data_IF_403904725369
#
_entry.id   IF_403904725369
#
_cell.length_a   1.000
_cell.length_b   1.000
_cell.length_c   1.000
_cell.angle_alpha   90.00
_cell.angle_beta   90.00
_cell.angle_gamma   90.00
#
_symmetry.space_group_name_H-M   'P 1'
#
loop_
_entity.id
_entity.type
_entity.pdbx_description
1 polymer ?
#
# COMPACT_ATOMS: atom_id res chain seq x y z
N UNK A 1 -38.85 -20.47 -15.72
CA UNK A 1 -37.46 -21.71 -15.72
C UNK A 1 -36.29 -20.86 -15.77
N UNK A 2 -35.14 -19.58 -15.01
CA UNK A 2 -34.42 -19.67 -15.15
C UNK A 2 -32.87 -20.74 -15.58
N UNK A 3 -32.63 -20.96 -16.59
CA UNK A 3 -31.56 -21.53 -16.84
C UNK A 3 -30.26 -20.89 -16.41
N UNK A 4 -29.35 -21.89 -14.92
CA UNK A 4 -28.67 -22.02 -14.34
C UNK A 4 -27.29 -22.89 -15.23
N UNK A 5 -25.83 -22.30 -15.62
CA UNK A 5 -24.93 -22.42 -16.57
C UNK A 5 -24.26 -23.68 -15.80
N UNK A 6 -23.44 -24.37 -16.48
CA UNK A 6 -22.86 -25.55 -15.98
C UNK A 6 -21.47 -25.06 -15.41
N UNK A 7 -21.39 -25.47 -14.29
CA UNK A 7 -19.07 -25.15 -13.73
C UNK A 7 -18.12 -26.16 -14.87
N UNK A 8 -17.42 -25.76 -15.43
CA UNK A 8 -16.04 -26.52 -15.92
C UNK A 8 -15.61 -25.65 -17.23
N UNK A 9 -14.87 -25.22 -17.33
CA UNK A 9 -13.58 -25.05 -18.06
C UNK A 9 -11.90 -24.87 -17.30
N UNK A 10 -11.25 -25.75 -17.10
CA UNK A 10 -9.80 -25.43 -16.92
C UNK A 10 -9.20 -24.45 -17.69
N UNK A 11 -8.45 -23.29 -17.19
CA UNK A 11 -7.47 -22.98 -18.03
C UNK A 11 -6.40 -23.96 -18.72
N UNK A 12 -6.09 -24.43 -19.98
CA UNK A 12 -5.09 -24.93 -20.52
C UNK A 12 -3.83 -24.24 -20.30
N UNK A 13 -3.07 -25.27 -19.84
CA UNK A 13 -1.91 -24.90 -19.95
C UNK A 13 -0.70 -24.41 -20.91
N UNK A 14 -0.23 -23.30 -20.73
CA UNK A 14 0.77 -22.95 -22.07
C UNK A 14 1.99 -23.38 -21.52
N UNK A 15 2.99 -23.99 -22.84
CA UNK A 15 4.27 -24.47 -22.68
C UNK A 15 5.52 -23.74 -21.93
N UNK A 16 5.83 -24.18 -21.35
CA UNK A 16 7.64 -23.37 -20.74
C UNK A 16 8.77 -22.81 -21.71
N UNK A 17 8.41 -21.88 -22.54
CA UNK A 17 9.92 -20.97 -23.44
C UNK A 17 11.03 -20.38 -22.96
N UNK A 18 12.01 -21.47 -22.06
CA UNK A 18 12.69 -21.23 -21.44
C UNK A 18 14.17 -20.42 -22.48
N UNK A 19 14.43 -19.19 -22.79
CA UNK A 19 15.53 -18.60 -23.34
C UNK A 19 16.16 -18.19 -22.50
N UNK A 20 17.57 -18.60 -22.20
CA UNK A 20 18.63 -18.10 -21.18
C UNK A 20 19.23 -17.48 -22.01
N UNK A 21 19.28 -16.17 -21.43
CA UNK A 21 20.47 -14.80 -21.99
C UNK A 21 21.91 -15.45 -21.84
N UNK A 22 22.82 -15.42 -23.01
CA UNK A 22 23.75 -16.32 -23.29
C UNK A 22 24.84 -15.55 -22.44
N UNK A 23 25.89 -16.27 -21.88
CA UNK A 23 26.73 -15.67 -20.82
C UNK A 23 28.13 -14.70 -21.30
N UNK A 24 27.68 -14.60 -22.67
CA UNK A 24 28.96 -14.16 -23.00
C UNK A 24 29.16 -12.75 -23.90
N UNK A 25 28.46 -11.43 -22.82
CA UNK A 25 28.84 -10.09 -23.22
C UNK A 25 28.59 -9.26 -22.07
N UNK A 26 30.01 -9.89 -21.25
CA UNK A 26 30.65 -9.47 -20.12
C UNK A 26 31.84 -8.55 -20.08
N UNK A 27 32.46 -8.53 -21.46
CA UNK A 27 33.50 -7.47 -21.68
C UNK A 27 33.48 -6.61 -22.18
N UNK A 28 32.71 -5.76 -22.30
CA UNK A 28 33.61 -4.45 -22.84
C UNK A 28 32.98 -2.83 -22.98
N UNK A 29 33.55 -2.51 -22.13
CA UNK A 29 33.25 -1.28 -21.54
C UNK A 29 34.01 -0.77 -20.52
N UNK A 30 35.01 -0.81 -20.30
CA UNK A 30 35.79 -0.20 -19.32
C UNK A 30 36.09 1.37 -20.04
N UNK A 31 35.64 2.64 -19.56
CA UNK A 31 35.71 4.00 -20.21
C UNK A 31 36.29 4.59 -18.55
N UNK A 32 37.12 4.52 -18.14
CA UNK A 32 37.67 5.61 -17.20
C UNK A 32 37.04 7.02 -17.24
N UNK A 33 36.22 7.67 -16.20
CA UNK A 33 36.43 8.81 -16.24
C UNK A 33 36.74 9.32 -14.96
N UNK A 34 37.44 10.58 -14.85
CA UNK A 34 38.70 10.83 -13.45
C UNK A 34 37.94 11.20 -12.75
N UNK A 35 38.39 11.47 -11.22
CA UNK A 35 38.19 12.00 -9.95
C UNK A 35 38.40 13.61 -10.48
N UNK A 36 37.29 14.40 -9.98
CA UNK A 36 37.02 15.96 -9.64
C UNK A 36 36.89 16.24 -8.53
N UNK A 37 38.03 16.34 -7.07
CA UNK A 37 37.58 17.14 -6.12
C UNK A 37 37.17 18.41 -6.50
N UNK A 38 35.98 19.35 -5.38
CA UNK A 38 36.19 20.23 -4.94
C UNK A 38 34.70 20.47 -4.21
N UNK A 39 34.94 20.20 -2.92
CA UNK A 39 33.75 21.10 -2.27
C UNK A 39 34.34 22.69 -2.63
N UNK A 40 33.45 23.67 -2.53
CA UNK A 40 33.16 24.70 -1.33
C UNK A 40 31.83 24.31 -0.65
N UNK A 41 31.85 25.01 0.57
CA UNK A 41 31.10 25.34 1.65
C UNK A 41 30.21 26.72 0.86
N UNK A 42 29.04 27.26 1.32
CA UNK A 42 28.58 28.40 1.13
C UNK A 42 27.42 28.61 2.18
N UNK A 43 28.13 29.15 3.49
CA UNK A 43 27.23 29.97 4.23
C UNK A 43 25.75 30.69 3.71
N UNK A 44 24.73 31.09 3.97
CA UNK A 44 24.24 31.94 3.79
C UNK A 44 23.31 32.04 5.38
N UNK A 45 23.69 33.25 5.89
CA UNK A 45 22.35 33.49 7.17
C UNK A 45 21.34 34.13 6.81
N UNK A 46 20.49 34.16 7.67
CA UNK A 46 19.83 35.05 8.18
C UNK A 46 18.56 35.66 7.43
N UNK A 47 17.21 34.94 7.47
CA UNK A 47 16.08 36.21 7.51
C UNK A 47 14.62 35.69 8.14
N UNK A 48 14.57 36.19 9.59
CA UNK A 48 13.49 36.06 9.76
C UNK A 48 12.38 37.03 9.74
N UNK A 49 11.27 36.50 9.61
CA UNK A 49 9.89 37.13 9.35
C UNK A 49 9.06 36.34 10.29
N UNK A 50 9.06 37.11 11.73
CA UNK A 50 8.09 37.98 12.23
C UNK A 50 6.48 38.03 11.09
N UNK A 51 5.39 37.15 12.03
CA UNK A 51 4.14 37.32 12.42
C UNK A 51 3.13 37.81 11.47
N UNK A 52 2.43 36.83 11.44
CA UNK A 52 0.43 37.43 11.14
C UNK A 52 -0.13 36.45 11.63
N UNK A 53 -0.78 36.56 12.89
CA UNK A 53 -2.10 36.51 13.52
C UNK A 53 -3.19 36.89 12.90
N UNK A 54 -4.25 36.65 12.13
CA UNK A 54 -5.36 37.79 12.64
C UNK A 54 -6.67 36.79 13.42
N UNK A 55 -7.14 36.42 14.06
CA UNK A 55 -7.85 37.21 15.30
C UNK A 55 -9.63 36.39 14.42
N UNK A 56 -10.05 35.68 15.15
CA UNK A 56 -11.57 35.21 15.59
C UNK A 56 -12.75 36.60 14.69
N UNK A 57 -13.65 35.32 14.26
CA UNK A 57 -14.91 36.42 13.83
C UNK A 57 -16.00 34.48 13.91
N UNK A 58 -16.54 34.39 15.10
CA UNK A 58 -17.87 35.55 15.29
C UNK A 58 -18.52 34.61 14.82
N UNK A 59 -19.57 33.45 15.72
CA UNK A 59 -20.83 33.03 15.07
C UNK A 59 -21.77 34.08 15.03
N UNK A 60 -23.11 33.76 14.26
CA UNK A 60 -24.49 33.94 14.77
C UNK A 60 -25.15 32.62 14.77
N UNK A 61 -26.03 33.43 15.76
CA UNK A 61 -27.13 31.93 16.28
C UNK A 61 -28.34 31.89 15.55
N UNK A 62 -29.01 30.65 16.00
CA UNK A 62 -30.90 30.61 15.95
C UNK A 62 -31.17 31.04 15.09
N UNK A 63 -32.20 29.68 14.64
CA UNK A 63 -33.50 30.09 14.16
C UNK A 63 -34.11 28.64 13.23
N UNK A 64 -34.65 28.50 14.28
CA UNK A 64 -36.21 27.72 14.30
C UNK A 64 -36.63 25.80 14.52
N UNK A 65 -37.65 25.60 15.16
CA UNK A 65 -38.19 24.94 14.97
C UNK A 65 -38.92 23.99 14.98
N UNK A 66 -38.92 23.36 14.16
CA UNK A 66 -40.35 22.28 13.11
C UNK A 66 -40.01 20.92 13.52
N UNK A 67 -41.21 20.51 14.70
CA UNK A 67 -41.74 19.21 14.98
C UNK A 67 -42.13 19.21 13.75
N UNK A 68 -41.66 17.17 13.25
CA UNK A 68 -41.97 16.35 12.44
C UNK A 68 -42.19 14.99 13.00
N UNK A 69 -43.87 14.50 13.19
CA UNK A 69 -43.87 13.20 14.00
C UNK A 69 -43.19 12.17 13.51
N UNK A 70 -41.74 11.45 14.08
CA UNK A 70 -41.55 10.05 13.72
C UNK A 70 -42.33 9.35 13.92
N UNK A 71 -43.34 8.40 12.91
CA UNK A 71 -43.71 7.46 13.11
C UNK A 71 -43.37 6.05 14.15
N UNK A 72 -43.43 5.55 14.60
CA UNK A 72 -43.44 4.03 15.98
C UNK A 72 -42.72 3.45 14.80
N UNK A 73 -41.44 3.37 14.77
CA UNK A 73 -40.82 2.63 13.72
C UNK A 73 -40.93 1.02 14.43
N UNK A 74 -41.71 0.56 14.08
CA UNK A 74 -41.55 -1.20 14.53
C UNK A 74 -40.01 -1.91 14.66
N UNK A 75 -39.40 -1.85 16.18
CA UNK A 75 -38.52 -2.37 15.59
C UNK A 75 -38.19 -3.86 15.38
N UNK A 76 -38.37 -4.35 14.45
CA UNK A 76 -37.94 -5.76 13.36
C UNK A 76 -36.30 -6.13 14.01
N UNK A 77 -36.72 -7.06 14.75
CA UNK A 77 -35.29 -7.24 15.45
C UNK A 77 -34.25 -8.25 13.94
N UNK A 78 -33.65 -7.36 13.74
CA UNK A 78 -32.67 -7.66 12.45
C UNK A 78 -32.20 -9.06 13.20
N UNK A 79 -32.05 -10.14 12.66
CA UNK A 79 -31.71 -11.06 13.55
C UNK A 79 -30.15 -11.33 13.46
N UNK A 80 -29.25 -11.33 14.29
CA UNK A 80 -27.39 -11.06 14.45
C UNK A 80 -26.96 -12.15 13.50
N UNK A 81 -27.64 -13.40 13.25
CA UNK A 81 -27.55 -14.54 12.07
C UNK A 81 -27.08 -13.77 10.05
N UNK A 82 -28.13 -12.70 9.97
CA UNK A 82 -27.61 -12.04 8.75
C UNK A 82 -26.51 -10.98 8.59
N UNK A 83 -26.04 -10.79 9.69
CA UNK A 83 -24.86 -9.61 9.73
C UNK A 83 -23.46 -10.11 9.60
N UNK A 84 -23.50 -11.27 10.59
CA UNK A 84 -22.29 -11.96 10.26
C UNK A 84 -21.90 -12.57 8.86
N UNK A 85 -23.10 -12.88 8.22
CA UNK A 85 -23.16 -13.31 6.53
C UNK A 85 -22.20 -12.24 5.93
N UNK A 86 -22.86 -10.84 6.03
CA UNK A 86 -22.96 -9.85 5.06
C UNK A 86 -21.47 -9.43 5.34
N UNK A 87 -20.78 -9.64 6.48
CA UNK A 87 -19.29 -9.44 6.52
C UNK A 87 -18.42 -10.36 5.57
N UNK A 88 -18.59 -11.32 5.64
CA UNK A 88 -17.54 -12.40 5.22
C UNK A 88 -17.64 -12.37 4.00
N UNK A 89 -18.72 -11.71 3.26
CA UNK A 89 -18.74 -11.76 1.34
C UNK A 89 -18.34 -10.00 1.03
N UNK A 90 -17.55 -9.64 2.12
CA UNK A 90 -16.83 -7.99 1.42
C UNK A 90 -15.76 -8.26 1.03
N UNK A 91 -15.59 -8.08 -0.60
CA UNK A 91 -14.39 -8.59 -0.96
C UNK A 91 -13.12 -8.03 -0.48
N UNK A 92 -12.03 -8.60 0.16
CA UNK A 92 -10.76 -8.17 0.44
C UNK A 92 -10.42 -6.94 -0.32
N UNK A 93 -10.77 -5.66 0.20
CA UNK A 93 -10.25 -4.51 -0.68
C UNK A 93 -8.83 -4.40 -0.25
N UNK A 94 -8.14 -5.06 -1.23
CA UNK A 94 -6.81 -4.78 -1.94
C UNK A 94 -5.95 -3.43 -1.58
N UNK A 95 -5.07 -3.20 -0.77
CA UNK A 95 -4.65 -1.78 -0.82
C UNK A 95 -3.84 -1.46 -2.12
N UNK A 96 -4.50 -1.63 -3.39
CA UNK A 96 -4.39 -1.15 -4.71
C UNK A 96 -5.34 0.33 -4.58
N UNK A 97 -4.44 1.36 -4.72
CA UNK A 97 -5.12 3.04 -4.97
C UNK A 97 -6.34 3.11 -5.99
N UNK A 98 -7.25 2.92 -6.23
CA UNK A 98 -8.88 3.23 -6.98
C UNK A 98 -7.77 4.20 -7.97
N UNK A 99 -8.27 4.31 -9.04
CA UNK A 99 -8.16 4.99 -10.60
C UNK A 99 -8.75 6.27 -10.13
N UNK A 100 -7.98 7.45 -10.77
CA UNK A 100 -8.27 8.66 -10.28
C UNK A 100 -7.95 9.71 -8.78
N UNK A 101 -7.64 8.13 -7.97
CA UNK A 101 -6.65 8.95 -6.64
C UNK A 101 -5.79 9.54 -7.11
N UNK A 102 -5.29 10.80 -5.99
CA UNK A 102 -3.60 11.34 -6.41
C UNK A 102 -3.00 10.97 -5.32
N UNK A 103 -1.36 10.69 -5.40
CA UNK A 103 -0.12 9.80 -4.99
C UNK A 103 -0.18 11.51 -3.91
N UNK A 104 0.14 11.42 -2.51
CA UNK A 104 0.03 12.08 -1.57
C UNK A 104 1.98 12.66 -1.62
N UNK A 105 2.77 11.99 -2.72
CA UNK A 105 4.00 12.37 -2.85
C UNK A 105 4.28 13.54 -4.37
N UNK A 106 3.72 13.11 -5.45
CA UNK A 106 3.81 13.81 -6.20
C UNK A 106 2.81 14.52 -6.79
N UNK A 107 1.67 14.60 -6.12
CA UNK A 107 0.35 15.13 -6.56
C UNK A 107 -0.48 14.61 -7.66
N UNK A 108 0.13 13.78 -8.70
CA UNK A 108 -0.30 13.11 -10.03
C UNK A 108 -1.23 12.52 -9.75
N UNK A 109 -2.53 12.09 -10.61
CA UNK A 109 -3.59 11.39 -10.42
C UNK A 109 -2.82 10.16 -11.49
N UNK A 110 -3.42 9.03 -10.60
CA UNK A 110 -3.12 7.88 -11.24
C UNK A 110 -3.83 6.65 -11.96
N UNK A 111 -3.77 5.93 -12.74
CA UNK A 111 -4.42 4.80 -13.64
C UNK A 111 -4.93 3.84 -12.42
N UNK A 112 -5.74 2.79 -12.99
CA UNK A 112 -6.07 1.82 -12.43
C UNK A 112 -4.62 1.26 -11.49
N UNK A 113 -4.75 0.85 -10.56
CA UNK A 113 -3.79 0.10 -9.94
C UNK A 113 -2.40 1.05 -10.18
N UNK A 114 -2.32 2.07 -10.11
CA UNK A 114 -1.60 2.96 -10.09
C UNK A 114 -0.23 2.75 -9.11
N UNK A 115 -0.90 2.44 -8.45
CA UNK A 115 0.40 2.71 -6.74
C UNK A 115 -0.47 1.87 -5.71
N UNK A 116 -0.56 2.07 -4.62
CA UNK A 116 -0.62 1.34 -3.13
C UNK A 116 -1.15 2.55 -2.31
N UNK A 117 -1.96 1.69 -1.27
CA UNK A 117 -2.39 3.08 -0.04
C UNK A 117 -2.15 2.12 1.35
N UNK A 118 -1.22 2.47 1.80
CA UNK A 118 -0.62 2.73 3.24
C UNK A 118 -1.86 2.23 4.26
N UNK A 119 -2.41 1.02 3.96
CA UNK A 119 -3.56 0.65 4.87
C UNK A 119 -3.55 -1.28 5.16
N UNK A 120 -3.88 -1.48 6.43
CA UNK A 120 -3.98 -3.00 6.57
C UNK A 120 -5.40 -2.97 7.31
N UNK A 121 -6.24 -4.26 6.45
CA UNK A 121 -7.34 -4.72 7.52
C UNK A 121 -6.66 -5.72 8.40
N UNK A 122 -7.25 -5.62 9.57
CA UNK A 122 -6.62 -6.51 10.62
C UNK A 122 -8.35 -7.74 10.94
N UNK A 123 -8.39 -8.52 11.52
CA UNK A 123 -9.68 -9.74 11.63
C UNK A 123 -10.72 -8.74 11.96
N UNK A 124 -10.62 -8.11 13.38
CA UNK A 124 -11.78 -7.11 13.85
C UNK A 124 -12.34 -6.05 12.99
N UNK A 125 -11.52 -6.05 11.63
CA UNK A 125 -12.22 -4.85 10.93
C UNK A 125 -11.30 -3.75 10.73
N UNK A 126 -10.69 -3.60 11.55
CA UNK A 126 -9.79 -2.28 12.10
C UNK A 126 -8.99 -2.14 10.88
N UNK A 127 -8.58 -1.08 10.81
CA UNK A 127 -8.16 -0.38 9.78
C UNK A 127 -6.76 0.27 9.96
N UNK A 128 -5.34 -0.14 9.94
CA UNK A 128 -4.68 0.78 10.32
C UNK A 128 -3.70 1.11 9.36
N UNK A 129 -3.00 1.74 9.52
CA UNK A 129 -1.95 2.35 8.68
C UNK A 129 -2.23 4.01 8.66
N UNK A 130 -1.83 4.74 7.77
CA UNK A 130 -1.90 6.47 7.90
C UNK A 130 -2.59 6.51 6.49
N UNK A 131 -3.67 5.89 5.53
CA UNK A 131 -4.18 6.40 4.33
C UNK A 131 -3.27 6.97 2.82
N UNK A 132 -2.30 7.34 3.20
CA UNK A 132 -1.67 7.94 2.07
C UNK A 132 -1.41 7.63 1.27
N UNK A 133 -1.97 7.40 -0.18
CA UNK A 133 -1.71 7.06 -1.54
C UNK A 133 -0.22 7.32 -2.06
N UNK A 134 0.43 6.28 -2.65
CA UNK A 134 1.39 6.25 -3.11
C UNK A 134 1.69 5.54 -4.52
N UNK A 135 2.15 6.29 -5.44
CA UNK A 135 2.29 5.74 -6.93
C UNK A 135 3.65 5.24 -6.91
N UNK A 136 3.67 4.01 -8.05
CA UNK A 136 4.74 3.48 -8.48
C UNK A 136 6.19 4.08 -8.61
N UNK A 137 6.02 5.29 -9.17
CA UNK A 137 7.17 6.38 -9.58
C UNK A 137 7.84 6.65 -8.41
N UNK A 138 6.89 6.90 -7.55
CA UNK A 138 7.29 7.88 -5.89
C UNK A 138 8.02 6.65 -5.36
N UNK A 139 6.82 5.20 -5.64
CA UNK A 139 7.61 4.27 -4.69
C UNK A 139 9.12 3.52 -4.07
N UNK A 140 9.25 3.61 -6.21
CA UNK A 140 10.55 3.43 -6.35
C UNK A 140 11.85 4.84 -5.89
N UNK A 141 11.78 5.56 -6.42
CA UNK A 141 12.14 6.92 -6.17
C UNK A 141 12.69 7.49 -4.77
N UNK A 142 11.39 7.29 -3.59
CA UNK A 142 11.64 7.77 -2.02
C UNK A 142 13.15 6.78 -1.73
N UNK A 143 13.26 7.93 -0.74
CA UNK A 143 14.40 7.52 -0.27
C UNK A 143 13.93 5.77 1.31
N UNK A 144 14.58 5.59 1.82
CA UNK A 144 14.29 4.61 2.28
C UNK A 144 14.09 4.88 3.78
N UNK A 145 14.40 6.27 4.46
CA UNK A 145 13.93 7.17 5.74
C UNK A 145 12.43 7.76 5.38
N UNK A 146 12.06 7.58 3.98
CA UNK A 146 10.50 7.74 4.15
C UNK A 146 9.31 6.52 4.36
N UNK A 147 9.76 5.54 3.49
CA UNK A 147 8.88 4.30 3.27
C UNK A 147 9.58 3.28 4.88
N UNK A 148 10.41 3.45 5.09
CA UNK A 148 11.45 2.20 5.69
C UNK A 148 12.15 1.63 4.91
N UNK A 149 12.16 0.36 5.07
CA UNK A 149 12.90 -1.17 4.63
C UNK A 149 11.75 -2.08 3.57
N UNK A 150 10.60 -1.48 3.89
CA UNK A 150 9.56 -1.88 3.70
C UNK A 150 8.88 -1.50 1.52
N UNK A 151 9.19 -2.04 0.50
CA UNK A 151 8.78 -1.57 -0.51
C UNK A 151 8.67 -2.67 -1.17
N UNK A 152 8.05 -2.60 -1.82
CA UNK A 152 7.23 -3.48 -2.99
C UNK A 152 7.17 -3.28 -4.29
N UNK A 153 6.99 -3.81 -5.52
CA UNK A 153 7.30 -3.64 -7.13
C UNK A 153 5.37 -3.66 -7.25
N UNK A 154 4.95 -3.32 -8.18
CA UNK A 154 3.91 -3.18 -8.94
C UNK A 154 3.76 -4.75 -9.14
N UNK A 155 4.85 -5.46 -9.54
CA UNK A 155 5.19 -7.06 -10.02
C UNK A 155 4.46 -8.08 -8.53
N UNK A 156 5.71 -7.96 -7.61
CA UNK A 156 5.39 -8.36 -6.26
C UNK A 156 3.82 -8.35 -5.75
N UNK A 157 3.21 -6.76 -5.65
CA UNK A 157 1.78 -6.61 -4.80
C UNK A 157 0.64 -7.51 -5.93
N UNK A 158 1.26 -7.51 -7.42
CA UNK A 158 0.15 -8.23 -8.01
C UNK A 158 -0.28 -9.76 -7.75
N UNK A 159 1.37 -10.18 -7.57
CA UNK A 159 1.29 -11.68 -7.00
C UNK A 159 0.89 -11.77 -5.71
N UNK A 160 0.69 -11.17 -4.70
CA UNK A 160 -0.25 -11.20 -3.78
C UNK A 160 -1.85 -11.52 -4.19
N UNK A 161 -2.07 -10.89 -4.73
CA UNK A 161 -3.85 -11.27 -5.24
C UNK A 161 -4.64 -9.75 -4.61
N UNK A 162 -5.82 -10.26 -3.82
CA UNK A 162 -6.32 -9.77 -3.34
C UNK A 162 -6.17 -9.49 -1.84
N UNK A 163 -5.85 -10.10 -1.07
CA UNK A 163 -5.23 -10.24 0.35
C UNK A 163 -3.97 -8.96 0.34
N UNK A 164 -3.56 -8.71 -1.04
CA UNK A 164 -2.29 -7.78 -0.65
C UNK A 164 -2.35 -6.14 0.07
N UNK A 165 -1.65 -6.50 1.19
CA UNK A 165 -1.56 -4.69 1.74
C UNK A 165 -0.02 -4.51 1.88
N UNK A 166 -0.15 -3.33 2.01
CA UNK A 166 1.24 -2.52 2.16
C UNK A 166 1.17 -1.51 3.52
N UNK A 167 2.08 -1.09 4.08
CA UNK A 167 2.13 -0.38 5.21
C UNK A 167 3.57 0.42 5.19
N UNK A 168 3.43 1.60 5.51
CA UNK A 168 5.06 1.99 5.85
C UNK A 168 5.67 1.30 7.53
N UNK A 169 6.72 1.22 7.21
CA UNK A 169 7.40 0.80 8.29
C UNK A 169 6.91 1.20 9.62
N UNK A 170 6.75 2.48 9.85
CA UNK A 170 6.32 3.24 10.64
C UNK A 170 4.78 3.24 11.43
N UNK A 171 4.21 2.79 10.36
CA UNK A 171 2.53 2.48 10.11
C UNK A 171 2.50 0.98 10.92
N UNK A 172 3.41 0.16 10.64
CA UNK A 172 3.47 -0.67 11.44
C UNK A 172 3.44 -1.08 12.55
N UNK A 173 2.90 -2.02 13.22
CA UNK A 173 3.21 -2.24 14.54
C UNK A 173 3.76 -3.52 14.82
N UNK A 174 4.47 -3.93 16.03
CA UNK A 174 5.14 -5.29 16.18
C UNK A 174 4.40 -6.19 15.82
N UNK A 175 3.14 -6.77 15.93
CA UNK A 175 2.37 -8.10 15.30
C UNK A 175 2.54 -7.81 13.51
N UNK A 176 2.63 -6.67 13.30
CA UNK A 176 2.61 -6.31 11.52
C UNK A 176 3.86 -6.37 10.60
N UNK A 177 4.61 -5.94 12.16
CA UNK A 177 6.36 -6.39 11.87
C UNK A 177 6.31 -7.85 11.30
N UNK A 178 5.89 -9.04 12.56
CA UNK A 178 6.26 -10.12 12.73
C UNK A 178 5.49 -10.34 11.42
N UNK A 179 4.10 -10.70 10.95
CA UNK A 179 3.35 -11.10 9.97
C UNK A 179 3.92 -10.70 8.50
N UNK A 180 4.91 -9.68 8.21
CA UNK A 180 5.30 -9.21 7.40
C UNK A 180 6.61 -10.33 6.83
N UNK A 181 7.49 -10.10 8.29
CA UNK A 181 8.78 -10.32 8.04
C UNK A 181 9.02 -11.55 8.14
N UNK A 182 8.00 -12.54 9.24
CA UNK A 182 7.84 -14.19 9.65
C UNK A 182 7.50 -14.99 8.89
N UNK A 183 7.31 -14.63 7.69
CA UNK A 183 6.35 -15.88 6.59
C UNK A 183 7.61 -16.51 5.69
N UNK A 184 9.11 -16.14 6.00
CA UNK A 184 9.83 -16.95 5.24
C UNK A 184 10.72 -17.91 6.00
N UNK A 185 10.68 -17.79 7.55
CA UNK A 185 11.46 -18.44 8.60
C UNK A 185 11.59 -20.46 8.61
N UNK A 186 10.29 -20.64 8.02
CA UNK A 186 9.39 -21.96 8.21
C UNK A 186 9.81 -23.17 7.45
N UNK A 187 10.00 -23.09 5.98
CA UNK A 187 9.80 -24.09 5.28
C UNK A 187 11.24 -23.65 4.08
N UNK A 188 12.05 -23.65 4.61
CA UNK A 188 13.51 -23.93 3.64
C UNK A 188 14.59 -23.29 4.62
N UNK A 189 14.93 -23.14 5.67
CA UNK A 189 16.74 -23.05 6.39
C UNK A 189 17.13 -23.90 5.50
N UNK A 190 18.02 -23.01 4.89
CA UNK A 190 19.34 -23.44 3.98
C UNK A 190 19.97 -23.98 5.09
N UNK A 191 20.07 -25.44 4.83
CA UNK A 191 21.45 -25.53 6.16
C UNK A 191 22.24 -25.29 6.92
N UNK A 192 22.86 -24.14 7.79
CA UNK A 192 24.01 -23.72 7.73
C UNK A 192 24.83 -24.75 8.38
N UNK A 193 24.89 -25.55 8.36
CA UNK A 193 25.98 -26.88 7.74
C UNK A 193 26.58 -27.19 6.45
N UNK A 194 26.39 -26.48 5.71
CA UNK A 194 26.69 -26.36 4.00
C UNK A 194 27.82 -25.43 3.91
N UNK A 195 28.45 -24.74 4.67
CA UNK A 195 29.36 -23.71 4.70
C UNK A 195 30.24 -24.31 5.86
N UNK A 196 30.85 -25.60 6.02
CA UNK A 196 32.18 -26.50 6.87
C UNK A 196 32.33 -26.14 5.27
N UNK A 197 33.91 -25.49 4.81
CA UNK A 197 34.92 -26.06 4.05
C UNK A 197 35.55 -26.80 4.54
N UNK A 198 35.91 -28.16 4.48
CA UNK A 198 37.12 -28.17 3.79
C UNK A 198 37.85 -28.09 2.87
#
# INVERSE_FOLDING_TARGET
FHAVPPPGAAPTAAPAGSALPTLHDLLRGAGAVAAAAAAPASSSPVAASRGQEPARAAAPAAGSPRRSRSPRRRKKARSPAREAAAEAARPAQSSWMPEGQRCSMCSKTVVERGGVICRRRRRKGDVAGCGAAVCWRCMNKASKDTFGTVRTTKAEFASLGAEAWWMHEACMSEADKRDYYGKDEGEGGIPQDRFAWE
#
